data_IF_161739617571
#
_entry.id   IF_161739617571
#
_cell.length_a   1.000
_cell.length_b   1.000
_cell.length_c   1.000
_cell.angle_alpha   90.00
_cell.angle_beta   90.00
_cell.angle_gamma   90.00
#
_symmetry.space_group_name_H-M   'P 1'
#
loop_
_entity.id
_entity.type
_entity.pdbx_description
1 polymer ?
#
# COMPACT_ATOMS: atom_id res chain seq x y z
N UNK A 1 -21.24 20.31 -10.68
CA UNK A 1 -21.90 19.62 -9.70
C UNK A 1 -21.10 19.22 -8.54
N UNK A 2 -20.88 19.51 -7.31
CA UNK A 2 -20.45 19.30 -6.27
C UNK A 2 -20.68 17.78 -6.03
N UNK A 3 -19.78 16.85 -6.13
CA UNK A 3 -20.33 15.42 -5.67
C UNK A 3 -19.42 15.19 -4.04
N UNK A 4 -19.81 14.70 -3.25
CA UNK A 4 -19.45 14.02 -2.06
C UNK A 4 -19.10 12.37 -2.12
N UNK A 5 -18.53 12.14 -1.63
CA UNK A 5 -18.25 10.46 -1.58
C UNK A 5 -17.64 10.56 0.49
N UNK A 6 -18.52 9.81 0.78
CA UNK A 6 -18.25 10.15 2.67
C UNK A 6 -18.10 8.55 3.09
N UNK A 7 -17.19 7.77 2.36
CA UNK A 7 -17.73 6.44 3.11
C UNK A 7 -17.76 5.68 4.24
N UNK A 8 -17.30 6.65 5.66
CA UNK A 8 -17.08 6.74 7.01
C UNK A 8 -16.91 8.54 7.92
N UNK A 9 -17.56 8.69 8.43
CA UNK A 9 -17.28 10.44 9.29
C UNK A 9 -16.01 10.40 9.04
N UNK A 10 -14.69 9.86 9.54
CA UNK A 10 -13.96 9.64 9.82
C UNK A 10 -12.89 9.96 8.34
N UNK A 11 -13.81 10.04 7.26
CA UNK A 11 -13.46 9.60 5.95
C UNK A 11 -14.29 10.76 4.72
N UNK A 12 -14.22 11.80 5.49
CA UNK A 12 -14.76 12.54 4.58
C UNK A 12 -14.11 12.63 3.00
N UNK A 13 -14.98 13.12 1.84
CA UNK A 13 -14.94 13.41 0.70
C UNK A 13 -15.54 13.82 0.00
N UNK A 14 -14.98 15.71 0.25
CA UNK A 14 -16.13 16.46 -0.50
C UNK A 14 -14.94 16.56 -2.01
N UNK A 15 -15.81 16.69 -3.25
CA UNK A 15 -15.33 16.28 -4.09
C UNK A 15 -15.98 17.98 -5.38
N UNK A 16 -14.97 18.50 -5.93
CA UNK A 16 -15.10 19.57 -7.08
C UNK A 16 -14.76 18.88 -8.23
N UNK A 17 -16.24 19.13 -9.06
CA UNK A 17 -15.86 18.57 -10.30
C UNK A 17 -14.84 19.28 -11.62
N UNK A 18 -14.14 19.58 -12.41
CA UNK A 18 -13.98 19.94 -13.48
C UNK A 18 -13.82 19.36 -14.66
N UNK A 19 -14.78 19.66 -15.68
CA UNK A 19 -15.31 19.40 -16.85
C UNK A 19 -14.71 19.41 -17.79
N UNK A 20 -13.75 18.98 -18.14
CA UNK A 20 -13.03 19.73 -19.94
C UNK A 20 -13.31 18.90 -21.06
N UNK A 21 -13.37 19.64 -22.01
CA UNK A 21 -13.75 19.56 -23.62
C UNK A 21 -13.39 18.46 -23.95
N UNK A 22 -12.12 17.85 -23.53
CA UNK A 22 -11.43 16.90 -24.13
C UNK A 22 -9.81 16.38 -23.68
N UNK A 23 -9.36 15.17 -23.87
CA UNK A 23 -8.26 14.50 -22.62
C UNK A 23 -6.99 15.73 -22.87
N UNK A 24 -6.69 16.23 -24.06
CA UNK A 24 -5.40 17.43 -23.81
C UNK A 24 -6.18 18.27 -22.82
N UNK A 25 -6.54 18.65 -22.68
CA UNK A 25 -7.67 19.59 -22.13
C UNK A 25 -7.54 19.14 -20.44
N UNK A 26 -7.77 18.06 -20.20
CA UNK A 26 -7.77 17.48 -18.97
C UNK A 26 -6.54 17.12 -18.11
N UNK A 27 -5.28 17.02 -19.18
CA UNK A 27 -4.18 16.60 -19.00
C UNK A 27 -3.77 18.40 -18.37
N UNK A 28 -3.43 18.98 -19.48
CA UNK A 28 -3.43 20.33 -18.95
C UNK A 28 -3.58 20.75 -18.11
N UNK A 29 -5.18 20.58 -17.07
CA UNK A 29 -5.74 21.08 -15.94
C UNK A 29 -4.99 20.43 -15.12
N UNK A 30 -4.45 19.05 -15.15
CA UNK A 30 -4.21 18.61 -13.82
C UNK A 30 -2.81 18.94 -13.74
N UNK A 31 -1.46 19.09 -15.06
CA UNK A 31 -0.81 19.55 -14.63
C UNK A 31 -0.54 21.36 -14.06
N UNK A 32 -1.56 22.14 -14.66
CA UNK A 32 -1.77 23.27 -13.71
C UNK A 32 -1.74 23.03 -12.71
N UNK A 33 -3.06 22.32 -11.98
CA UNK A 33 -3.48 22.06 -10.93
C UNK A 33 -2.10 21.95 -9.85
N UNK A 34 -1.37 20.71 -10.32
CA UNK A 34 -0.48 20.58 -9.78
C UNK A 34 1.04 21.76 -9.22
N UNK A 35 0.66 22.26 -10.21
CA UNK A 35 1.98 23.58 -10.55
C UNK A 35 1.33 24.69 -9.31
N UNK A 36 0.23 24.52 -9.30
CA UNK A 36 -0.57 25.91 -8.56
C UNK A 36 -0.51 25.18 -6.93
N UNK A 37 -1.02 24.09 -6.60
CA UNK A 37 -1.07 23.48 -5.27
C UNK A 37 0.44 23.48 -4.82
N UNK A 38 2.06 23.13 -5.77
CA UNK A 38 2.86 22.98 -5.36
C UNK A 38 2.99 21.73 -4.32
N UNK A 39 2.74 20.55 -4.32
CA UNK A 39 2.75 19.67 -3.47
C UNK A 39 3.93 18.94 -3.11
N UNK A 40 4.36 18.65 -2.05
CA UNK A 40 5.65 18.04 -1.20
C UNK A 40 5.39 16.70 -1.62
N UNK A 41 4.17 15.75 -1.81
CA UNK A 41 4.01 14.91 -1.70
C UNK A 41 3.08 14.43 -2.70
N UNK A 42 3.18 13.57 -3.65
CA UNK A 42 1.66 12.83 -4.44
C UNK A 42 1.68 11.19 -3.90
N UNK A 43 0.73 11.11 -3.83
CA UNK A 43 0.60 9.33 -3.38
C UNK A 43 -0.45 8.80 -4.51
N UNK A 44 -0.13 7.80 -4.68
CA UNK A 44 -0.68 6.50 -5.72
C UNK A 44 -0.88 5.20 -5.49
N UNK A 45 -1.26 4.28 -6.07
CA UNK A 45 -1.91 3.30 -5.50
C UNK A 45 -1.20 2.37 -7.01
N UNK A 46 -0.04 1.49 -6.94
CA UNK A 46 0.94 0.85 -8.43
C UNK A 46 0.74 2.07 -9.20
N UNK A 47 0.90 3.45 -9.01
CA UNK A 47 1.08 4.53 -10.10
C UNK A 47 2.32 4.46 -10.32
N UNK A 48 3.51 3.75 -10.76
CA UNK A 48 4.50 3.20 -11.16
C UNK A 48 5.03 2.70 -12.22
N UNK A 49 3.28 1.83 -11.91
CA UNK A 49 3.89 0.73 -13.27
C UNK A 49 2.37 0.53 -14.02
N UNK A 50 1.28 1.92 -13.60
CA UNK A 50 0.00 2.04 -14.27
C UNK A 50 -0.28 3.68 -14.63
N UNK A 51 -0.65 4.39 -13.32
CA UNK A 51 -1.03 5.72 -13.45
C UNK A 51 0.12 6.73 -14.17
N UNK A 52 0.84 6.62 -13.61
CA UNK A 52 2.10 7.34 -14.18
C UNK A 52 3.12 7.29 -15.74
N UNK A 53 3.02 5.89 -16.15
CA UNK A 53 3.51 5.88 -17.53
C UNK A 53 2.25 5.86 -18.18
N UNK A 54 0.78 5.96 -18.10
CA UNK A 54 -0.22 6.02 -18.70
C UNK A 54 -0.47 7.88 -19.06
N UNK A 55 -0.14 8.49 -17.77
CA UNK A 55 -0.75 9.85 -18.08
C UNK A 55 0.74 10.60 -18.72
N UNK A 56 1.98 10.10 -18.59
CA UNK A 56 3.27 10.49 -19.36
C UNK A 56 3.15 10.30 -20.93
N UNK A 57 2.57 9.14 -21.41
CA UNK A 57 2.63 8.58 -22.59
C UNK A 57 1.40 9.14 -23.18
N UNK A 58 0.36 9.29 -22.57
CA UNK A 58 -0.70 10.53 -23.24
C UNK A 58 -0.46 11.61 -23.22
N UNK A 59 0.54 12.25 -22.47
CA UNK A 59 0.85 13.78 -22.27
C UNK A 59 2.20 14.28 -23.67
N UNK A 60 2.67 13.46 -24.20
CA UNK A 60 4.11 13.17 -25.52
C UNK A 60 2.99 12.97 -26.55
N UNK A 61 1.85 12.50 -26.58
CA UNK A 61 1.18 12.70 -27.78
C UNK A 61 0.32 13.68 -27.89
N UNK A 62 0.57 14.50 -27.19
CA UNK A 62 -0.03 16.21 -27.56
C UNK A 62 1.30 16.93 -27.37
N UNK A 63 2.39 16.46 -26.78
CA UNK A 63 3.63 17.57 -27.02
C UNK A 63 3.18 18.29 -25.93
N UNK A 64 2.92 17.61 -25.00
CA UNK A 64 3.52 17.59 -22.94
C UNK A 64 4.80 17.12 -22.62
N UNK A 65 5.75 17.50 -21.78
CA UNK A 65 6.91 16.88 -21.15
C UNK A 65 6.15 16.76 -20.01
N UNK A 66 5.91 16.28 -18.76
CA UNK A 66 5.68 15.87 -17.72
C UNK A 66 6.57 16.00 -16.85
N UNK A 67 7.60 15.68 -17.09
CA UNK A 67 8.74 15.62 -16.11
C UNK A 67 8.90 17.40 -16.22
N UNK A 68 9.10 18.05 -17.32
CA UNK A 68 9.67 19.80 -17.63
C UNK A 68 7.90 20.33 -16.80
N UNK A 69 6.58 20.12 -16.77
CA UNK A 69 5.28 20.73 -16.33
C UNK A 69 5.08 20.86 -15.04
N UNK A 70 5.40 19.55 -14.08
CA UNK A 70 5.31 19.02 -12.95
C UNK A 70 6.24 18.79 -11.91
N UNK A 71 7.53 18.22 -12.90
CA UNK A 71 8.72 18.08 -11.91
C UNK A 71 8.50 16.26 -11.61
N UNK A 72 7.76 15.49 -12.56
CA UNK A 72 8.10 13.98 -12.03
C UNK A 72 8.39 13.52 -13.08
N UNK A 73 8.97 12.64 -13.94
CA UNK A 73 9.34 11.90 -14.53
C UNK A 73 9.85 10.50 -14.63
N UNK A 74 10.22 9.75 -14.89
CA UNK A 74 10.95 8.29 -15.06
C UNK A 74 11.99 8.22 -15.16
N UNK A 75 12.62 7.24 -14.10
CA UNK A 75 14.14 6.97 -13.76
C UNK A 75 14.60 5.84 -14.45
N UNK A 76 15.74 5.57 -14.24
CA UNK A 76 16.40 4.50 -15.13
C UNK A 76 16.47 2.95 -14.18
N UNK A 77 15.24 3.25 -13.08
CA UNK A 77 14.72 2.12 -12.69
C UNK A 77 13.80 1.68 -13.11
N UNK A 78 12.62 2.72 -13.59
CA UNK A 78 11.41 2.09 -14.53
C UNK A 78 10.28 2.90 -13.36
N UNK A 79 10.86 3.45 -12.13
CA UNK A 79 9.88 4.56 -11.33
C UNK A 79 9.67 5.59 -11.81
N UNK A 80 9.14 6.35 -11.39
CA UNK A 80 8.21 7.64 -11.20
C UNK A 80 9.14 8.35 -10.14
N UNK A 81 9.31 9.75 -10.55
CA UNK A 81 10.22 10.27 -8.84
C UNK A 81 9.96 11.73 -9.62
N UNK A 82 9.49 12.49 -8.29
CA UNK A 82 9.93 13.81 -8.35
C UNK A 82 11.32 14.43 -8.24
N UNK A 83 11.46 15.75 -9.13
CA UNK A 83 13.01 16.46 -8.67
C UNK A 83 12.50 17.20 -6.91
N UNK A 84 11.28 17.72 -6.94
CA UNK A 84 10.70 18.41 -5.38
C UNK A 84 9.76 17.65 -4.67
N UNK A 85 9.45 16.67 -5.11
CA UNK A 85 8.12 16.25 -4.93
C UNK A 85 8.51 14.43 -4.75
N UNK A 86 8.21 14.20 -3.59
CA UNK A 86 8.16 12.76 -2.92
C UNK A 86 6.94 12.07 -3.25
N UNK A 87 7.27 10.75 -4.30
CA UNK A 87 6.06 10.27 -4.69
C UNK A 87 6.00 8.70 -4.49
N UNK A 88 5.02 8.88 -3.44
CA UNK A 88 4.56 7.67 -2.49
C UNK A 88 3.23 6.90 -3.01
N UNK A 89 4.17 5.66 -3.73
CA UNK A 89 2.92 4.50 -4.40
C UNK A 89 2.90 3.90 -3.26
N UNK A 90 1.84 3.24 -2.77
CA UNK A 90 1.17 2.68 -1.26
C UNK A 90 1.54 1.46 -2.02
N UNK A 91 1.37 0.83 -3.10
CA UNK A 91 1.34 -0.84 -3.40
C UNK A 91 2.86 -0.91 -2.43
N UNK A 92 3.54 -0.33 -2.74
CA UNK A 92 4.89 -0.89 -1.80
C UNK A 92 5.27 -1.37 -0.60
N UNK A 93 4.20 0.18 0.39
CA UNK A 93 4.21 -0.39 1.55
C UNK A 93 3.15 -1.67 1.64
N UNK A 94 2.19 -1.88 0.91
CA UNK A 94 1.07 -2.79 1.01
C UNK A 94 2.00 -4.46 1.11
N UNK A 95 2.67 -4.27 -0.08
CA UNK A 95 3.90 -5.67 -0.29
C UNK A 95 4.83 -5.98 0.86
N UNK A 96 5.73 -4.92 1.35
CA UNK A 96 6.36 -4.89 2.08
C UNK A 96 6.14 -5.16 3.58
N UNK A 97 4.50 -4.36 3.84
CA UNK A 97 4.79 -3.78 5.61
C UNK A 97 3.46 -4.05 5.82
N UNK A 98 2.79 -4.25 5.14
CA UNK A 98 0.67 -4.54 5.41
C UNK A 98 0.34 -5.45 6.36
N UNK A 99 1.46 -7.01 6.23
CA UNK A 99 1.38 -8.21 6.45
C UNK A 99 0.24 -9.09 5.85
N UNK A 100 -0.37 -8.29 5.08
CA UNK A 100 -1.82 -8.96 3.93
C UNK A 100 -1.14 -10.16 3.23
N UNK A 101 -2.20 -11.18 3.16
CA UNK A 101 -1.74 -12.37 1.89
C UNK A 101 -1.15 -11.53 0.58
N UNK A 102 -0.70 -12.49 0.14
CA UNK A 102 -0.05 -11.71 -1.84
C UNK A 102 -1.67 -11.79 -2.57
N UNK A 103 -3.04 -12.45 -2.28
CA UNK A 103 -3.53 -12.38 -2.78
C UNK A 103 -5.19 -11.19 -2.75
N UNK A 104 -4.41 -10.64 -1.19
CA UNK A 104 -5.27 -9.42 -1.22
C UNK A 104 -4.67 -7.91 -0.91
N UNK A 105 -3.83 -7.88 -1.85
CA UNK A 105 -2.80 -6.54 -2.23
C UNK A 105 -3.43 -5.97 -3.20
N UNK A 106 -4.60 -6.28 -4.04
CA UNK A 106 -5.77 -5.36 -4.58
C UNK A 106 -5.97 -3.90 -3.94
N UNK A 107 -6.10 -2.97 -4.32
CA UNK A 107 -7.02 -1.75 -3.42
C UNK A 107 -8.70 -1.87 -2.91
N UNK A 108 -9.03 -2.31 -3.39
CA UNK A 108 -10.68 -3.16 -2.34
C UNK A 108 -9.65 -3.84 -1.63
N UNK A 109 -9.01 -5.01 -1.57
CA UNK A 109 -9.26 -6.02 -0.13
C UNK A 109 -8.53 -5.21 0.82
N UNK A 110 -7.15 -4.15 0.09
CA UNK A 110 -6.22 -3.59 1.30
C UNK A 110 -7.27 -2.06 2.16
N UNK A 111 -8.27 -1.78 1.23
CA UNK A 111 -9.24 -0.51 1.69
C UNK A 111 -10.37 -1.83 3.22
N UNK A 112 -10.64 -2.55 2.40
CA UNK A 112 -11.32 -3.36 3.40
C UNK A 112 -10.88 -3.95 4.58
N UNK A 113 -9.80 -4.11 4.13
CA UNK A 113 -8.94 -4.39 5.72
C UNK A 113 -8.03 -3.64 6.60
N UNK A 114 -7.50 -2.86 5.79
CA UNK A 114 -7.10 -1.70 6.68
C UNK A 114 -7.76 -0.64 6.76
N UNK A 115 -8.84 -0.14 6.29
CA UNK A 115 -9.85 0.97 6.33
C UNK A 115 -10.88 0.67 6.67
N UNK A 116 -11.46 -0.58 6.89
CA UNK A 116 -12.42 -1.19 7.52
C UNK A 116 -13.51 -0.61 6.77
N UNK A 117 -13.92 -0.82 5.76
CA UNK A 117 -15.32 -0.24 4.64
C UNK A 117 -15.07 -0.48 3.35
N UNK A 118 -16.32 -0.87 2.73
CA UNK A 118 -16.30 -1.86 1.27
C UNK A 118 -16.38 -0.54 0.00
N UNK A 119 -15.19 -0.58 -0.52
CA UNK A 119 -15.54 0.85 -1.56
C UNK A 119 -16.12 0.24 -2.66
N UNK A 120 -16.85 1.42 -3.96
CA UNK A 120 -17.17 0.73 -5.03
C UNK A 120 -16.61 0.07 -5.48
N UNK A 121 -17.08 -0.94 -6.40
CA UNK A 121 -16.59 -1.72 -7.71
C UNK A 121 -17.45 -1.98 -9.12
N UNK A 122 -16.64 -1.48 -9.96
CA UNK A 122 -16.78 -2.22 -11.30
C UNK A 122 -15.90 -2.94 -11.40
N UNK A 123 -16.78 -4.17 -12.74
CA UNK A 123 -15.92 -4.96 -13.34
C UNK A 123 -14.60 -4.27 -14.82
N UNK A 124 -13.79 -4.46 -14.72
CA UNK A 124 -12.79 -3.88 -15.78
C UNK A 124 -13.73 -3.60 -16.71
N UNK A 125 -14.38 -4.59 -17.20
CA UNK A 125 -14.76 -5.00 -18.52
C UNK A 125 -15.74 -3.99 -19.01
N UNK A 126 -16.52 -3.57 -17.78
CA UNK A 126 -17.87 -2.53 -18.08
C UNK A 126 -17.17 -1.51 -17.73
N UNK A 127 -16.11 -0.78 -17.35
CA UNK A 127 -15.70 0.78 -17.03
C UNK A 127 -15.97 1.43 -18.81
N UNK A 128 -15.12 0.52 -19.83
CA UNK A 128 -15.60 2.02 -20.50
C UNK A 128 -16.86 1.65 -21.26
N UNK A 129 -18.02 1.03 -20.92
CA UNK A 129 -19.66 0.95 -21.21
C UNK A 129 -20.27 1.81 -20.69
N UNK A 130 -19.58 2.01 -18.88
CA UNK A 130 -20.61 2.37 -17.85
C UNK A 130 -19.70 4.19 -17.89
N UNK A 131 -18.72 4.50 -18.62
CA UNK A 131 -18.62 5.63 -18.92
C UNK A 131 -19.34 6.37 -19.66
N UNK A 132 -20.07 5.59 -20.58
CA UNK A 132 -21.34 6.43 -21.93
C UNK A 132 -22.39 6.34 -21.11
N UNK A 133 -22.66 5.24 -20.81
CA UNK A 133 -24.27 4.95 -19.97
C UNK A 133 -24.76 5.42 -18.35
N UNK A 134 -23.24 5.24 -17.75
CA UNK A 134 -23.62 5.47 -16.39
C UNK A 134 -22.46 6.58 -15.91
N UNK A 135 -22.08 7.46 -16.10
CA UNK A 135 -20.97 8.64 -16.01
C UNK A 135 -21.07 8.63 -14.62
N UNK A 136 -22.03 8.96 -14.20
CA UNK A 136 -22.26 8.86 -12.34
C UNK A 136 -21.90 8.25 -11.46
N UNK A 137 -22.07 6.73 -12.01
CA UNK A 137 -21.30 5.49 -11.66
C UNK A 137 -20.00 5.14 -11.65
N UNK A 138 -19.49 5.40 -12.81
CA UNK A 138 -18.21 5.67 -12.97
C UNK A 138 -17.21 6.80 -12.31
N UNK A 139 -17.54 8.09 -11.87
CA UNK A 139 -17.29 9.36 -11.32
C UNK A 139 -17.05 8.56 -9.52
N UNK A 140 -18.40 7.97 -9.26
CA UNK A 140 -18.37 7.66 -7.93
C UNK A 140 -17.44 6.30 -7.56
N UNK A 141 -17.13 5.94 -8.66
CA UNK A 141 -16.09 4.67 -8.38
C UNK A 141 -14.28 5.39 -8.79
N UNK A 142 -14.55 6.52 -9.69
CA UNK A 142 -13.23 7.01 -9.40
C UNK A 142 -12.38 7.76 -8.30
N UNK A 143 -13.90 8.23 -7.72
CA UNK A 143 -13.71 9.08 -6.28
C UNK A 143 -13.60 8.13 -5.01
N UNK A 144 -13.84 6.90 -5.48
CA UNK A 144 -13.45 5.87 -4.26
C UNK A 144 -12.30 5.57 -3.88
N UNK A 145 -12.09 4.85 -5.18
CA UNK A 145 -10.48 5.17 -5.28
C UNK A 145 -9.27 5.65 -4.63
N UNK A 146 -9.99 7.31 -5.14
CA UNK A 146 -8.83 8.25 -4.61
C UNK A 146 -8.96 8.58 -2.95
N UNK A 147 -10.07 8.74 -2.56
CA UNK A 147 -10.13 8.49 -1.12
C UNK A 147 -9.81 7.47 -0.65
N UNK A 148 -9.74 6.19 -1.16
CA UNK A 148 -9.33 5.18 -0.56
C UNK A 148 -7.39 5.69 -0.47
N UNK A 149 -6.73 5.45 -1.56
CA UNK A 149 -5.90 5.80 -1.63
C UNK A 149 -4.78 6.69 -0.83
N UNK A 150 -5.58 8.36 -0.75
CA UNK A 150 -5.45 8.77 0.13
C UNK A 150 -5.72 8.71 1.75
N UNK A 151 -6.71 8.00 2.44
CA UNK A 151 -6.88 7.87 3.89
C UNK A 151 -5.94 6.82 3.86
N UNK A 152 -5.26 5.26 3.13
CA UNK A 152 -4.59 4.31 3.28
C UNK A 152 -3.22 5.51 3.80
N UNK A 153 -3.05 5.71 2.57
CA UNK A 153 -1.54 6.56 2.66
C UNK A 153 -1.45 7.96 4.57
N UNK A 154 -2.45 8.39 4.62
CA UNK A 154 -2.55 9.04 5.91
C UNK A 154 -2.51 8.61 6.93
N UNK A 155 -3.22 7.38 6.77
CA UNK A 155 -3.87 6.34 8.32
C UNK A 155 -2.44 5.29 8.75
N UNK A 156 -1.88 5.04 7.63
CA UNK A 156 -0.61 3.68 7.50
C UNK A 156 0.70 4.05 7.04
N UNK A 157 0.45 4.74 6.01
CA UNK A 157 2.49 5.02 5.21
C UNK A 157 2.49 6.28 5.87
N UNK A 158 1.74 7.18 5.67
CA UNK A 158 2.98 8.31 6.24
C UNK A 158 3.74 8.68 7.29
N UNK A 159 3.15 8.42 8.69
CA UNK A 159 3.23 8.52 9.81
C UNK A 159 4.89 6.99 9.56
N UNK A 160 4.48 6.03 9.34
CA UNK A 160 5.57 5.09 9.29
C UNK A 160 6.66 5.16 8.44
N UNK A 161 6.53 5.69 6.79
CA UNK A 161 7.88 6.15 6.42
C UNK A 161 8.37 6.92 6.67
N UNK A 162 7.37 8.43 7.14
CA UNK A 162 8.48 9.39 7.90
C UNK A 162 9.13 9.13 9.07
N UNK A 163 8.95 8.23 10.21
CA UNK A 163 9.57 8.07 11.06
C UNK A 163 10.70 7.23 10.87
N UNK A 164 10.05 6.29 9.63
CA UNK A 164 11.81 5.54 9.19
C UNK A 164 12.72 6.29 8.65
N UNK A 165 12.35 7.41 7.85
CA UNK A 165 13.53 8.34 7.90
C UNK A 165 14.31 9.47 8.71
N UNK A 166 13.54 9.16 9.74
CA UNK A 166 14.49 9.58 11.00
C UNK A 166 15.80 9.12 11.78
N UNK A 167 15.48 7.95 10.96
CA UNK A 167 16.66 6.80 11.48
C UNK A 167 17.48 6.15 10.54
N UNK A 168 17.03 6.65 9.20
CA UNK A 168 17.50 5.83 7.74
C UNK A 168 17.61 6.94 7.17
N UNK A 169 19.14 7.02 6.86
CA UNK A 169 19.77 8.42 5.84
C UNK A 169 19.30 7.93 4.29
N UNK A 170 18.15 8.52 4.28
CA UNK A 170 17.47 8.46 2.68
C UNK A 170 16.28 8.96 2.75
N UNK A 171 15.98 9.09 1.23
CA UNK A 171 14.55 9.83 1.15
C UNK A 171 13.89 9.13 1.12
N UNK A 172 12.25 9.30 1.54
CA UNK A 172 11.13 8.72 1.66
C UNK A 172 10.68 7.88 0.63
N UNK A 173 10.93 8.29 -1.00
CA UNK A 173 10.82 7.48 -2.06
C UNK A 173 11.77 5.83 -1.93
N UNK A 174 12.93 6.24 -1.30
CA UNK A 174 13.66 5.30 -1.13
C UNK A 174 13.69 4.61 0.07
N UNK A 175 12.88 4.97 1.04
CA UNK A 175 12.48 4.27 2.17
C UNK A 175 11.44 3.28 2.24
N UNK A 176 10.53 3.96 1.06
CA UNK A 176 9.16 3.38 1.01
C UNK A 176 9.29 2.14 -0.13
N UNK A 177 10.69 2.05 -1.12
CA UNK A 177 10.38 1.28 -2.38
C UNK A 177 11.86 0.33 -1.85
N UNK A 178 12.97 0.07 -1.09
CA UNK A 178 13.53 -0.79 -0.82
C UNK A 178 13.44 -2.01 0.30
N UNK A 179 13.19 -2.84 -0.12
CA UNK A 179 13.77 -3.90 0.45
C UNK A 179 14.93 -4.74 0.45
N UNK A 180 15.84 -4.15 1.91
CA UNK A 180 16.43 -4.73 1.95
C UNK A 180 18.45 -4.16 1.25
N UNK A 181 19.37 -4.64 1.80
CA UNK A 181 20.43 -3.76 1.16
C UNK A 181 21.13 -4.21 0.17
N UNK A 182 21.57 -3.54 -0.53
CA UNK A 182 23.19 -3.65 -1.38
C UNK A 182 23.61 -5.03 -1.21
N UNK A 183 23.42 -5.58 -3.12
CA UNK A 183 24.44 -6.53 -3.96
C UNK A 183 25.64 -6.87 -3.14
N UNK A 184 25.35 -8.14 -1.77
CA UNK A 184 26.95 -9.19 -1.56
C UNK A 184 27.18 -9.98 -2.60
N UNK A 185 28.65 -10.10 -2.51
CA UNK A 185 29.32 -11.35 -2.73
C UNK A 185 30.64 -11.99 -2.37
N UNK A 186 30.18 -13.13 -2.52
CA UNK A 186 30.92 -14.34 -1.40
C UNK A 186 31.60 -15.17 -2.78
N UNK A 187 32.78 -15.46 -2.65
CA UNK A 187 33.79 -16.11 -3.47
C UNK A 187 33.90 -15.76 -4.71
N UNK A 188 33.90 -14.59 -5.04
CA UNK A 188 33.75 -13.87 -6.16
C UNK A 188 32.18 -13.80 -6.99
N UNK A 189 31.50 -14.84 -6.71
CA UNK A 189 30.15 -14.79 -7.31
C UNK A 189 29.09 -13.61 -6.60
N UNK A 190 28.62 -13.38 -7.14
CA UNK A 190 27.35 -12.52 -6.68
C UNK A 190 26.02 -13.07 -6.33
N UNK A 191 25.90 -12.95 -4.82
CA UNK A 191 24.88 -13.73 -4.41
C UNK A 191 23.88 -12.92 -4.26
N UNK A 192 22.96 -13.76 -5.03
CA UNK A 192 21.67 -13.86 -5.11
C UNK A 192 20.33 -13.68 -4.16
N UNK A 193 20.52 -14.84 -3.12
CA UNK A 193 20.19 -14.78 -1.80
C UNK A 193 21.10 -15.61 -1.25
N UNK A 194 21.03 -15.35 0.32
CA UNK A 194 21.88 -15.40 1.35
C UNK A 194 20.66 -16.16 2.30
N UNK A 195 20.69 -17.45 2.74
CA UNK A 195 19.42 -18.18 3.84
C UNK A 195 20.20 -18.97 4.71
N UNK A 196 19.77 -18.37 5.77
CA UNK A 196 19.77 -19.79 6.82
C UNK A 196 18.72 -20.78 6.89
N UNK A 197 18.62 -21.88 7.38
CA UNK A 197 17.35 -22.83 7.77
C UNK A 197 16.61 -22.20 8.42
N UNK A 198 15.36 -21.29 7.81
CA UNK A 198 14.35 -20.94 8.74
C UNK A 198 13.68 -21.82 9.96
N UNK A 199 12.88 -21.36 10.21
CA UNK A 199 11.99 -22.08 11.21
C UNK A 199 11.28 -23.04 10.67
N UNK A 200 11.15 -24.36 11.31
CA UNK A 200 10.74 -25.15 11.02
C UNK A 200 9.34 -25.42 11.72
N UNK A 201 8.91 -25.54 10.69
CA UNK A 201 7.29 -25.96 10.32
C UNK A 201 6.58 -26.92 10.63
N UNK A 202 6.06 -28.18 11.49
CA UNK A 202 5.60 -28.89 11.64
C UNK A 202 4.04 -29.01 11.81
N UNK A 203 2.95 -29.66 11.67
CA UNK A 203 1.63 -29.64 11.81
C UNK A 203 1.68 -30.63 12.47
N UNK A 204 1.27 -30.02 13.66
CA UNK A 204 1.30 -31.24 14.82
C UNK A 204 0.15 -31.86 15.19
N UNK A 205 -0.47 -33.26 15.07
CA UNK A 205 -1.15 -33.72 16.51
C UNK A 205 -0.39 -34.13 17.22
N UNK A 206 1.38 -34.04 17.58
CA UNK A 206 2.20 -34.06 18.47
C UNK A 206 1.75 -33.27 19.72
N UNK A 207 1.25 -32.18 19.66
CA UNK A 207 0.96 -31.38 20.88
C UNK A 207 0.25 -32.04 21.78
N UNK A 208 -0.82 -32.77 21.14
CA UNK A 208 -1.72 -33.71 22.31
C UNK A 208 -0.82 -34.66 23.10
N UNK A 209 -0.07 -35.08 22.48
CA UNK A 209 1.10 -36.32 23.28
C UNK A 209 1.85 -35.38 24.41
N UNK A 210 2.10 -34.39 24.40
CA UNK A 210 2.80 -33.36 25.22
C UNK A 210 2.25 -32.76 25.80
N UNK A 211 1.13 -33.02 26.15
CA UNK A 211 0.44 -31.57 27.07
C UNK A 211 0.43 -31.57 28.41
N UNK A 212 1.09 -32.91 28.71
CA UNK A 212 1.03 -32.95 30.66
C UNK A 212 2.74 -32.20 30.54
N UNK A 213 3.68 -32.38 29.52
CA UNK A 213 4.89 -31.60 30.12
C UNK A 213 4.60 -30.14 29.49
N UNK A 214 3.78 -29.96 28.51
CA UNK A 214 4.18 -28.36 28.58
C UNK A 214 3.13 -27.57 29.62
N UNK A 215 2.32 -28.21 30.23
CA UNK A 215 1.40 -27.78 31.07
C UNK A 215 1.78 -27.77 32.59
N UNK A 216 3.61 -28.58 32.75
CA UNK A 216 3.61 -28.77 33.57
C UNK A 216 5.19 -27.54 33.93
N UNK A 217 5.62 -27.39 32.52
CA UNK A 217 6.70 -26.24 32.23
C UNK A 217 5.89 -24.77 32.16
N UNK A 218 4.75 -24.92 31.88
CA UNK A 218 3.93 -23.58 32.35
C UNK A 218 3.61 -23.27 33.42
N UNK A 219 3.23 -23.66 34.23
CA UNK A 219 3.07 -23.60 35.53
C UNK A 219 4.66 -23.40 37.07
N UNK A 220 5.49 -24.38 35.91
CA UNK A 220 6.95 -24.60 37.45
C UNK A 220 7.91 -23.43 36.64
N UNK A 221 7.99 -23.17 35.33
CA UNK A 221 8.77 -22.61 34.63
C UNK A 221 8.38 -20.97 34.64
N UNK A 222 7.27 -20.91 33.60
CA UNK A 222 7.07 -19.54 33.54
C UNK A 222 5.94 -18.36 34.64
N UNK A 223 5.18 -19.91 35.26
CA UNK A 223 4.28 -19.39 36.22
C UNK A 223 5.26 -19.28 38.15
N UNK A 224 5.96 -19.66 37.97
CA UNK A 224 6.45 -20.06 38.91
C UNK A 224 6.26 -20.60 40.38
N UNK A 225 5.06 -21.73 40.13
CA UNK A 225 3.98 -21.70 40.95
C UNK A 225 4.26 -23.48 40.90
N UNK A 226 4.42 -24.48 41.71
CA UNK A 226 4.69 -25.66 41.71
C UNK A 226 3.47 -26.60 41.51
N UNK A 227 2.92 -27.61 40.35
CA UNK A 227 2.13 -28.32 39.94
C UNK A 227 1.46 -28.61 40.99
N UNK A 228 1.99 -28.91 42.42
CA UNK A 228 1.16 -29.73 43.41
C UNK A 228 0.11 -28.74 44.14
N UNK A 229 0.59 -27.47 43.49
CA UNK A 229 -0.77 -26.42 44.54
C UNK A 229 -1.50 -25.95 43.25
N UNK A 230 -1.45 -26.76 42.30
CA UNK A 230 -2.80 -26.36 41.40
C UNK A 230 -4.03 -27.45 41.80
N UNK A 231 -4.67 -26.87 41.88
CA UNK A 231 -6.32 -27.88 42.30
C UNK A 231 -6.93 -28.43 40.83
N UNK A 232 -6.69 -28.12 39.46
CA UNK A 232 -7.51 -28.08 38.66
C UNK A 232 -6.44 -29.37 37.65
N UNK A 233 -5.54 -29.55 37.71
CA UNK A 233 -4.29 -30.38 36.96
C UNK A 233 -4.88 -30.97 36.07
N UNK A 234 -5.65 -32.07 37.04
CA UNK A 234 -5.63 -33.30 36.21
C UNK A 234 -7.18 -32.73 35.48
N UNK A 235 -8.27 -31.71 35.56
CA UNK A 235 -9.68 -31.59 34.87
C UNK A 235 -9.07 -30.75 33.81
N UNK A 236 -7.69 -30.55 33.47
CA UNK A 236 -7.31 -29.29 32.11
C UNK A 236 -6.67 -30.54 31.36
N UNK A 237 -5.72 -31.71 31.89
CA UNK A 237 -5.12 -32.80 30.82
C UNK A 237 -6.15 -33.57 30.87
N UNK A 238 -7.21 -33.60 30.73
CA UNK A 238 -8.03 -35.23 30.41
C UNK A 238 -8.84 -34.66 29.19
#
# INVERSE_FOLDING_TARGET
MNFEYTPKPSFPGPFHIFNEPNEEAVIRRFFKHVAELRPQIIVTYNGDFFDWPFVDERAKGYGLDMEKEIGVGLQANGEYRGRCVAHMDAIYWVKRDSYLPQGSHGLKAVTKYKLGYDPVEVDPEDMVRYASERPTEMAAYSVSDAVATYYLYQTYVHMFVFSLCTIIPMGPDDVLRKSEPLTKFHDGHLVESETYIGGHVECLEALIDNVDRDLTFAIEVESGVQRDTVSNYDEVTS
#
